data_IF_616996192591
#
_entry.id   IF_616996192591
#
_cell.length_a   1.000
_cell.length_b   1.000
_cell.length_c   1.000
_cell.angle_alpha   90.00
_cell.angle_beta   90.00
_cell.angle_gamma   90.00
#
_symmetry.space_group_name_H-M   'P 1'
#
loop_
_entity.id
_entity.type
_entity.pdbx_description
1 polymer ?
#
# COMPACT_ATOMS: atom_id res chain seq x y z
N UNK A 1 2.23 11.30 12.68
CA UNK A 1 4.03 11.50 12.39
C UNK A 1 4.14 11.70 10.72
N UNK A 2 5.23 11.79 10.67
CA UNK A 2 5.37 12.20 9.13
C UNK A 2 6.58 12.61 8.94
N UNK A 3 7.76 12.14 10.07
CA UNK A 3 9.52 12.79 10.01
C UNK A 3 9.71 11.57 10.74
N UNK A 4 9.39 10.64 11.50
CA UNK A 4 10.47 9.66 12.43
C UNK A 4 10.63 8.97 11.26
N UNK A 5 11.80 7.71 11.35
CA UNK A 5 12.06 6.18 10.85
C UNK A 5 10.75 5.42 10.67
N UNK A 6 9.30 5.76 12.06
CA UNK A 6 8.65 4.60 11.85
C UNK A 6 7.62 4.85 10.39
N UNK A 7 8.13 6.11 9.97
CA UNK A 7 7.08 6.07 8.25
C UNK A 7 7.94 6.34 7.45
N UNK A 8 9.11 5.35 7.52
CA UNK A 8 9.91 5.70 6.10
C UNK A 8 10.24 4.11 5.99
N UNK A 9 10.32 4.20 4.21
CA UNK A 9 9.73 3.25 3.63
C UNK A 9 10.87 3.05 2.62
N UNK A 10 11.11 1.70 1.76
CA UNK A 10 11.92 1.54 0.69
C UNK A 10 11.16 0.20 -0.49
N UNK A 11 11.04 1.11 -1.47
CA UNK A 11 10.52 -0.03 -2.61
C UNK A 11 11.77 -0.89 -3.45
N UNK A 12 11.16 -2.32 -3.24
CA UNK A 12 12.07 -3.24 -3.85
C UNK A 12 12.06 -3.60 -4.58
N UNK A 13 12.22 -3.73 -6.23
CA UNK A 13 12.03 -4.20 -6.98
C UNK A 13 11.82 -5.48 -7.36
N UNK A 14 10.85 -6.31 -7.80
CA UNK A 14 11.17 -7.24 -8.14
C UNK A 14 10.62 -7.73 -9.53
N UNK A 15 10.90 -8.52 -10.49
CA UNK A 15 10.71 -8.64 -12.03
C UNK A 15 10.43 -10.20 -11.84
N UNK A 16 9.39 -10.89 -12.20
CA UNK A 16 8.73 -11.81 -12.23
C UNK A 16 7.54 -12.32 -13.53
N UNK A 17 7.48 -13.11 -14.36
CA UNK A 17 6.70 -13.37 -15.51
C UNK A 17 6.04 -11.87 -15.83
N UNK A 18 7.61 -11.32 -16.69
CA UNK A 18 7.49 -10.29 -17.44
C UNK A 18 6.92 -9.12 -16.65
N UNK A 19 6.76 -8.87 -15.12
CA UNK A 19 6.25 -7.87 -14.48
C UNK A 19 6.77 -7.05 -13.93
N UNK A 20 7.08 -6.20 -13.59
CA UNK A 20 8.27 -5.02 -12.34
C UNK A 20 6.70 -5.09 -11.21
N UNK A 21 7.44 -5.53 -10.28
CA UNK A 21 6.13 -5.75 -9.08
C UNK A 21 7.17 -5.12 -8.11
N UNK A 22 7.00 -4.65 -6.97
CA UNK A 22 7.53 -3.90 -5.68
C UNK A 22 7.51 -4.83 -4.61
N UNK A 23 8.34 -5.39 -3.71
CA UNK A 23 7.98 -5.08 -2.11
C UNK A 23 8.29 -4.17 -1.40
N UNK A 24 7.44 -3.50 -0.56
CA UNK A 24 7.43 -2.42 0.15
C UNK A 24 7.98 -2.54 1.69
N UNK A 25 8.93 -2.00 1.95
CA UNK A 25 9.46 -2.32 3.02
C UNK A 25 9.63 -1.32 4.33
N UNK A 26 8.73 -1.14 5.46
CA UNK A 26 9.65 -0.27 6.34
C UNK A 26 10.55 -0.82 7.05
N UNK A 27 11.46 0.17 6.77
CA UNK A 27 13.03 0.33 7.34
C UNK A 27 12.98 0.37 8.69
N UNK A 28 12.58 1.22 9.92
CA UNK A 28 13.12 0.66 10.99
C UNK A 28 12.29 -0.46 11.45
N UNK A 29 11.43 -1.37 11.45
CA UNK A 29 11.15 -2.37 11.64
C UNK A 29 11.40 -3.89 11.03
N UNK A 30 12.36 -3.10 9.55
CA UNK A 30 12.22 -4.45 8.69
C UNK A 30 11.62 -5.30 8.61
N UNK A 31 10.86 -4.89 8.03
CA UNK A 31 8.93 -5.63 7.78
C UNK A 31 8.23 -5.18 6.55
N UNK A 32 7.59 -6.21 5.60
CA UNK A 32 7.13 -5.94 4.29
C UNK A 32 6.03 -5.96 4.05
N UNK A 33 5.40 -5.24 3.67
CA UNK A 33 3.80 -4.78 3.16
C UNK A 33 3.46 -6.22 3.28
N UNK A 34 2.11 -6.36 3.14
CA UNK A 34 1.26 -7.37 2.93
C UNK A 34 -0.01 -7.24 3.30
N UNK A 35 -1.26 -7.93 2.39
CA UNK A 35 -2.68 -7.72 3.08
C UNK A 35 -3.06 -9.14 3.84
N UNK A 36 -4.20 -9.37 4.22
CA UNK A 36 -4.18 -10.42 4.62
C UNK A 36 -5.07 -11.89 3.78
N UNK A 37 -5.21 -12.39 4.64
CA UNK A 37 -5.70 -13.45 3.35
C UNK A 37 -7.19 -13.56 3.98
N UNK A 38 -7.73 -13.20 5.28
CA UNK A 38 -8.64 -12.43 5.63
C UNK A 38 -9.51 -11.39 5.12
N UNK A 39 -11.22 -11.17 5.24
CA UNK A 39 -11.43 -10.19 4.75
C UNK A 39 -12.44 -9.79 6.09
N UNK A 40 -12.69 -8.50 6.05
CA UNK A 40 -14.18 -7.97 6.70
C UNK A 40 -15.19 -7.96 6.11
N UNK A 41 -16.10 -7.28 6.54
CA UNK A 41 -17.45 -7.61 5.83
C UNK A 41 -17.87 -7.16 5.12
N UNK A 42 -16.69 -6.14 4.75
CA UNK A 42 -16.87 -5.39 3.11
C UNK A 42 -16.22 -6.04 2.06
N UNK A 43 -15.29 -7.19 2.37
CA UNK A 43 -14.28 -7.71 1.68
C UNK A 43 -12.82 -7.44 1.28
N UNK A 44 -12.66 -6.00 1.96
CA UNK A 44 -11.70 -5.48 2.29
C UNK A 44 -10.46 -6.31 3.43
N UNK A 45 -9.12 -5.87 2.99
CA UNK A 45 -8.26 -7.43 3.64
C UNK A 45 -7.42 -6.37 4.67
N UNK A 46 -6.89 -6.04 5.54
CA UNK A 46 -6.23 -5.42 6.88
C UNK A 46 -4.90 -5.14 6.15
N UNK A 47 -3.89 -4.31 5.95
CA UNK A 47 -2.79 -4.29 5.99
C UNK A 47 -1.56 -4.58 6.93
N UNK A 48 -0.73 -5.26 6.72
CA UNK A 48 0.25 -5.72 7.97
C UNK A 48 1.21 -5.33 7.57
N UNK A 49 2.55 -5.72 8.51
CA UNK A 49 3.98 -5.75 8.71
C UNK A 49 4.26 -7.37 8.66
N UNK A 50 4.98 -7.76 8.28
CA UNK A 50 5.63 -9.14 8.24
C UNK A 50 7.26 -9.49 7.99
N UNK A 51 7.87 -9.79 8.96
CA UNK A 51 9.20 -10.59 8.52
C UNK A 51 10.28 -11.28 7.61
N UNK A 52 8.88 -12.11 7.30
CA UNK A 52 8.48 -12.67 5.47
C UNK A 52 8.37 -11.95 4.66
N UNK A 53 8.80 -12.34 2.91
CA UNK A 53 8.18 -11.59 2.16
C UNK A 53 8.10 -12.65 1.09
N UNK A 54 7.97 -13.71 0.81
CA UNK A 54 7.68 -15.03 -0.07
C UNK A 54 6.87 -15.19 -0.65
N UNK A 55 5.76 -14.73 -0.12
CA UNK A 55 4.10 -14.60 -0.90
C UNK A 55 3.81 -13.61 -1.63
N UNK A 56 2.67 -13.73 -2.52
CA UNK A 56 2.60 -12.85 -3.75
C UNK A 56 1.87 -11.81 -2.73
N UNK A 57 1.32 -11.98 -2.00
CA UNK A 57 0.69 -10.74 -0.70
C UNK A 57 1.60 -9.93 -0.49
N UNK A 58 2.59 -10.09 -0.65
CA UNK A 58 3.94 -8.94 0.02
C UNK A 58 4.27 -8.43 -1.73
N UNK A 59 3.97 -8.58 -2.89
CA UNK A 59 4.33 -7.77 -4.24
C UNK A 59 3.13 -6.99 -4.52
N UNK A 60 3.71 -5.94 -4.98
CA UNK A 60 2.79 -4.76 -5.54
C UNK A 60 2.81 -4.13 -6.89
N UNK A 61 2.22 -4.25 -7.59
CA UNK A 61 2.20 -3.29 -8.83
C UNK A 61 1.55 -2.11 -8.17
N UNK A 62 2.28 -0.89 -8.74
CA UNK A 62 2.42 0.55 -9.05
C UNK A 62 1.93 0.88 -10.08
N UNK A 63 0.80 2.15 -10.36
CA UNK A 63 -0.17 2.56 -11.58
C UNK A 63 0.28 3.78 -11.15
N UNK A 64 0.83 5.04 -12.18
CA UNK A 64 1.71 6.21 -12.09
C UNK A 64 0.12 6.66 -12.53
N UNK A 65 -0.60 8.05 -11.98
CA UNK A 65 -1.51 8.95 -12.44
C UNK A 65 -1.70 10.31 -12.05
N UNK A 66 -1.47 10.64 -13.64
CA UNK A 66 -1.40 12.47 -13.44
C UNK A 66 -2.61 12.88 -13.31
N UNK A 67 -2.80 14.15 -11.84
CA UNK A 67 -4.16 14.84 -11.59
C UNK A 67 -3.10 16.09 -12.46
N UNK A 68 -4.47 17.45 -11.98
CA UNK A 68 -4.06 18.56 -12.18
C UNK A 68 -3.05 19.20 -10.65
N UNK A 69 -3.29 18.37 -9.41
CA UNK A 69 -3.02 18.63 -8.36
C UNK A 69 -1.84 18.02 -7.97
N UNK A 70 -1.28 17.05 -8.72
CA UNK A 70 0.37 16.35 -8.74
C UNK A 70 0.12 14.87 -9.32
N UNK A 71 0.97 13.78 -9.22
CA UNK A 71 1.44 12.81 -9.42
C UNK A 71 1.11 12.32 -8.34
N UNK A 72 0.36 10.85 -9.11
CA UNK A 72 0.39 10.14 -7.54
C UNK A 72 0.40 8.55 -8.06
N UNK A 73 -0.15 7.58 -7.48
CA UNK A 73 0.73 6.11 -7.62
C UNK A 73 -0.87 5.25 -6.79
N UNK A 74 -1.17 4.62 -7.76
CA UNK A 74 -2.11 3.50 -7.35
C UNK A 74 -1.36 2.50 -6.79
N UNK A 75 -1.25 1.76 -5.54
CA UNK A 75 -0.74 0.82 -5.14
C UNK A 75 -2.01 -0.55 -5.41
N UNK A 76 -1.57 -1.61 -5.87
CA UNK A 76 -2.57 -2.62 -5.79
C UNK A 76 -1.57 -4.07 -5.38
N UNK A 77 -2.12 -4.75 -4.22
CA UNK A 77 -1.46 -6.09 -4.22
C UNK A 77 -1.45 -6.86 -5.12
N UNK A 78 -0.39 -7.70 -5.69
CA UNK A 78 -0.65 -8.51 -6.78
C UNK A 78 -1.07 -9.89 -6.72
N UNK A 79 -1.43 -10.48 -5.29
CA UNK A 79 -2.06 -11.12 -5.06
C UNK A 79 -4.02 -11.15 -5.28
N UNK A 80 -4.37 -10.22 -4.58
CA UNK A 80 -5.53 -10.03 -4.72
C UNK A 80 -6.26 -8.76 -5.41
N UNK A 81 -5.68 -8.04 -6.62
CA UNK A 81 -5.86 -7.16 -6.96
C UNK A 81 -6.28 -6.11 -6.10
N UNK A 82 -6.25 -5.82 -4.62
CA UNK A 82 -6.51 -4.42 -4.02
C UNK A 82 -5.40 -3.40 -4.26
N UNK A 83 -6.55 -2.40 -4.09
CA UNK A 83 -5.83 -1.39 -3.74
C UNK A 83 -5.84 -1.07 -3.14
N UNK A 84 -4.31 -0.28 -2.29
CA UNK A 84 -4.54 0.20 -1.43
C UNK A 84 -5.25 1.46 -0.88
N UNK A 85 -5.92 1.75 0.86
CA UNK A 85 -6.72 2.90 1.20
C UNK A 85 -6.72 2.98 2.34
N UNK A 86 -6.60 4.37 2.90
CA UNK A 86 -7.03 4.55 4.62
C UNK A 86 -8.16 4.33 4.59
N UNK A 87 -8.75 3.66 5.91
CA UNK A 87 -9.54 3.88 6.16
C UNK A 87 -10.81 5.24 6.71
N UNK A 88 -12.01 5.01 6.38
CA UNK A 88 -12.64 6.43 6.36
C UNK A 88 -12.95 6.77 7.79
N UNK A 89 -12.61 6.08 8.99
CA UNK A 89 -12.70 6.52 10.49
C UNK A 89 -11.10 6.25 10.73
N UNK A 90 -11.25 7.41 11.76
CA UNK A 90 -10.10 7.47 12.42
C UNK A 90 -10.13 6.85 13.83
N UNK A 91 -8.63 6.48 14.77
CA UNK A 91 -9.19 5.96 15.93
C UNK A 91 -9.13 7.02 16.72
N UNK A 92 -8.61 7.35 18.73
CA UNK A 92 -8.49 8.00 19.11
C UNK A 92 -7.36 8.79 19.40
N UNK A 93 -6.41 8.62 18.35
CA UNK A 93 -4.96 9.23 18.06
C UNK A 93 -5.26 10.23 16.66
N UNK A 94 -6.16 9.88 15.88
CA UNK A 94 -6.17 10.68 14.58
C UNK A 94 -6.23 9.52 13.66
N UNK A 95 -5.54 8.15 13.89
CA UNK A 95 -4.96 7.03 13.17
C UNK A 95 -6.05 6.43 12.00
N UNK A 96 -5.74 5.94 10.89
CA UNK A 96 -6.46 5.61 10.06
C UNK A 96 -5.44 4.02 9.76
N UNK A 97 -6.95 2.61 9.90
CA UNK A 97 -5.85 1.48 9.51
C UNK A 97 -5.66 1.51 8.21
N UNK A 98 -5.13 0.52 7.69
CA UNK A 98 -4.55 0.28 6.10
C UNK A 98 -5.20 -1.01 5.34
N UNK A 99 -5.92 -1.10 4.22
CA UNK A 99 -6.84 -1.65 4.36
C UNK A 99 -6.33 -1.95 2.38
N UNK A 100 -6.29 -3.20 2.02
CA UNK A 100 -6.90 -3.47 0.50
C UNK A 100 -8.15 -3.44 0.20
N UNK A 101 -8.26 -2.49 -0.79
CA UNK A 101 -9.90 -1.89 -0.82
C UNK A 101 -10.29 -3.40 -1.76
N UNK A 102 -11.42 -3.74 -1.73
CA UNK A 102 -12.44 -4.50 -2.56
C UNK A 102 -13.36 -3.72 -3.42
N UNK A 103 -13.20 -2.35 -3.86
CA UNK A 103 -13.73 -1.77 -4.91
C UNK A 103 -13.09 -1.21 -5.97
N UNK A 104 -13.79 -0.55 -6.82
CA UNK A 104 -12.73 0.33 -8.16
C UNK A 104 -12.73 1.47 -7.50
N UNK A 105 -11.43 1.63 -7.85
CA UNK A 105 -10.39 3.12 -7.48
C UNK A 105 -10.41 3.78 -8.38
N UNK A 106 -10.64 3.42 -9.98
CA UNK A 106 -9.59 4.05 -10.81
C UNK A 106 -10.57 5.64 -11.51
N UNK A 107 -11.73 5.75 -10.94
CA UNK A 107 -12.07 7.13 -11.15
C UNK A 107 -12.29 7.57 -10.32
N UNK A 108 -11.29 7.63 -9.20
CA UNK A 108 -11.12 8.23 -7.96
C UNK A 108 -9.55 8.48 -7.40
N UNK A 109 -8.85 8.33 -8.18
CA UNK A 109 -7.10 9.00 -8.16
C UNK A 109 -6.96 9.67 -7.19
N UNK A 110 -7.79 11.02 -7.15
CA UNK A 110 -7.67 11.87 -5.97
C UNK A 110 -7.39 11.18 -4.21
N UNK A 111 -8.58 10.32 -4.11
CA UNK A 111 -9.08 9.93 -2.60
C UNK A 111 -8.23 8.59 -2.91
N UNK A 112 -7.34 7.87 -3.77
CA UNK A 112 -6.85 6.51 -3.65
C UNK A 112 -5.13 6.57 -3.55
N UNK A 113 -4.94 7.36 -4.30
CA UNK A 113 -3.53 8.29 -4.63
C UNK A 113 -2.66 8.46 -3.97
N UNK A 114 -1.18 7.32 -3.66
CA UNK A 114 -0.74 7.79 -2.78
C UNK A 114 0.55 8.61 -3.39
N UNK A 115 1.22 9.87 -2.73
CA UNK A 115 2.31 10.75 -2.70
C UNK A 115 3.43 9.96 -2.22
N UNK A 116 4.93 9.45 -3.06
CA UNK A 116 6.17 8.98 -2.62
C UNK A 116 7.11 10.39 -2.32
N UNK A 117 7.33 10.54 -1.45
CA UNK A 117 8.60 11.63 -1.44
C UNK A 117 9.61 11.18 -0.75
N UNK A 118 11.32 11.53 -0.79
CA UNK A 118 12.01 11.33 -0.06
C UNK A 118 11.83 11.35 1.09
N UNK A 119 12.55 10.47 2.28
CA UNK A 119 12.42 10.42 3.56
C UNK A 119 13.39 11.44 3.70
N UNK A 120 13.41 12.78 4.87
CA UNK A 120 14.44 13.72 4.89
C UNK A 120 15.50 13.02 5.95
#
# INVERSE_FOLDING_TARGET
DKTSHRVSWKLIPVWENNKLLYKIMNTEHTMYLKLDVNVDGYGDRQAWGSNNSNEKRHLWKLTPVVLETGNVLLIENHEYGQSLKLDAHVDRYGDRLLWGNNGNVDGNPGYFGWVINAWP
#
